data_IF_409040650619
#
_entry.id   IF_409040650619
#
_cell.length_a   1.000
_cell.length_b   1.000
_cell.length_c   1.000
_cell.angle_alpha   90.00
_cell.angle_beta   90.00
_cell.angle_gamma   90.00
#
_symmetry.space_group_name_H-M   'P 1'
#
loop_
_entity.id
_entity.type
_entity.pdbx_description
1 polymer ?
#
# COMPACT_ATOMS: atom_id res chain seq x y z
N UNK A 1 16.94 -18.94 18.18
CA UNK A 1 15.25 -19.03 18.31
C UNK A 1 14.89 -19.07 19.69
N UNK A 2 14.80 -18.12 20.63
CA UNK A 2 14.11 -18.11 21.97
C UNK A 2 12.86 -18.84 21.74
N UNK A 3 12.80 -19.83 22.69
CA UNK A 3 11.18 -20.50 22.70
C UNK A 3 10.38 -19.53 23.04
N UNK A 4 8.84 -19.80 22.58
CA UNK A 4 8.08 -18.88 23.06
C UNK A 4 7.99 -19.57 24.34
N UNK A 5 7.68 -18.88 25.46
CA UNK A 5 7.29 -19.34 26.55
C UNK A 5 5.83 -19.34 27.01
N UNK A 6 5.16 -20.53 27.05
CA UNK A 6 3.34 -19.94 27.09
C UNK A 6 3.49 -20.02 28.00
N UNK A 7 2.20 -19.59 28.95
CA UNK A 7 1.39 -20.15 30.27
C UNK A 7 0.85 -21.38 30.07
N UNK A 8 0.34 -22.05 30.78
CA UNK A 8 -0.49 -23.26 30.89
C UNK A 8 -1.72 -23.16 30.43
N UNK A 9 -2.23 -23.97 29.35
CA UNK A 9 -3.33 -23.85 28.40
C UNK A 9 -4.82 -23.64 29.07
N UNK A 10 -5.15 -24.11 30.60
CA UNK A 10 -6.25 -23.87 31.18
C UNK A 10 -6.34 -22.33 31.76
N UNK A 11 -5.51 -21.74 31.79
CA UNK A 11 -4.94 -20.70 32.73
C UNK A 11 -5.25 -19.20 31.30
N UNK A 12 -5.58 -19.51 30.55
CA UNK A 12 -5.52 -18.72 29.21
C UNK A 12 -6.62 -19.03 27.97
N UNK A 13 -7.25 -19.96 28.40
CA UNK A 13 -8.44 -20.67 27.81
C UNK A 13 -9.59 -19.20 27.51
N UNK A 14 -10.43 -19.25 26.57
CA UNK A 14 -10.30 -19.98 25.18
C UNK A 14 -8.72 -20.02 24.42
N UNK A 15 -8.05 -18.79 24.30
CA UNK A 15 -7.27 -18.28 23.50
C UNK A 15 -6.42 -19.83 23.81
N UNK A 16 -5.21 -19.92 22.62
CA UNK A 16 -3.68 -21.33 23.23
C UNK A 16 -2.62 -20.42 22.61
N UNK A 17 -1.51 -20.83 23.13
CA UNK A 17 -0.25 -20.63 23.22
C UNK A 17 0.73 -21.90 22.20
N UNK A 18 1.16 -21.36 21.82
CA UNK A 18 2.59 -22.36 20.82
C UNK A 18 3.56 -21.40 20.70
N UNK A 19 4.38 -22.30 19.20
CA UNK A 19 5.82 -21.97 19.21
C UNK A 19 5.35 -20.64 18.08
N UNK A 20 3.89 -20.20 17.57
CA UNK A 20 3.44 -19.52 16.97
C UNK A 20 3.09 -17.88 17.60
N UNK A 21 3.37 -17.96 18.89
CA UNK A 21 2.89 -17.29 19.40
C UNK A 21 1.16 -17.49 20.54
N UNK A 22 0.45 -16.84 20.49
CA UNK A 22 -0.73 -16.81 21.46
C UNK A 22 -2.40 -16.68 20.16
N UNK A 23 -3.25 -17.09 20.41
CA UNK A 23 -4.03 -17.07 19.50
C UNK A 23 -5.58 -17.05 20.49
N UNK A 24 -6.21 -15.68 20.42
CA UNK A 24 -7.15 -15.43 20.91
C UNK A 24 -8.55 -15.60 19.92
N UNK A 25 -8.39 -15.69 19.05
CA UNK A 25 -9.61 -15.63 17.86
C UNK A 25 -10.71 -16.31 18.51
N UNK A 26 -10.67 -17.06 19.67
CA UNK A 26 -12.03 -17.84 19.98
C UNK A 26 -12.86 -17.29 21.43
N UNK A 27 -12.08 -16.03 21.74
CA UNK A 27 -12.56 -15.14 22.59
C UNK A 27 -14.33 -14.92 22.46
N UNK A 28 -15.04 -14.69 23.02
CA UNK A 28 -16.41 -14.09 23.05
C UNK A 28 -16.86 -12.90 23.83
N UNK A 29 -16.06 -11.91 24.41
CA UNK A 29 -16.13 -10.77 24.61
C UNK A 29 -14.33 -10.03 25.00
N UNK A 30 -14.53 -9.07 25.39
CA UNK A 30 -13.24 -7.97 25.61
C UNK A 30 -12.83 -8.42 27.02
N UNK A 31 -14.35 -8.60 28.00
CA UNK A 31 -13.75 -8.68 29.08
C UNK A 31 -13.56 -10.53 29.88
N UNK A 32 -13.68 -11.34 28.59
CA UNK A 32 -12.59 -12.69 28.50
C UNK A 32 -11.37 -12.46 28.06
N UNK A 33 -11.11 -12.03 26.79
CA UNK A 33 -9.61 -11.31 26.56
C UNK A 33 -8.69 -10.62 27.59
N UNK A 34 -9.35 -9.80 28.30
CA UNK A 34 -9.01 -8.82 29.60
C UNK A 34 -8.48 -10.25 30.98
N UNK A 35 -9.35 -11.39 30.99
CA UNK A 35 -9.18 -11.79 32.13
C UNK A 35 -7.74 -12.85 31.72
N UNK A 36 -7.92 -13.53 30.18
CA UNK A 36 -6.68 -13.84 29.48
C UNK A 36 -5.48 -13.53 29.95
N UNK A 37 -5.27 -12.18 30.00
CA UNK A 37 -4.13 -11.75 30.41
C UNK A 37 -3.72 -10.57 31.75
N UNK A 38 -4.78 -11.08 32.53
CA UNK A 38 -4.84 -10.74 34.23
C UNK A 38 -3.62 -12.21 34.65
N UNK A 39 -3.66 -13.39 33.80
CA UNK A 39 -3.12 -13.99 34.66
C UNK A 39 -1.02 -14.02 34.22
N UNK A 40 -0.33 -15.03 35.19
CA UNK A 40 0.80 -14.41 35.27
C UNK A 40 1.22 -15.16 34.00
N UNK A 41 2.07 -14.62 33.31
CA UNK A 41 2.70 -15.19 32.00
C UNK A 41 4.26 -15.40 32.49
N UNK A 42 4.81 -16.60 31.86
CA UNK A 42 6.00 -17.20 32.29
C UNK A 42 7.27 -15.57 32.21
N UNK A 43 6.87 -14.92 30.95
CA UNK A 43 7.65 -14.13 29.97
C UNK A 43 6.49 -12.79 29.98
N UNK A 44 7.33 -11.91 30.07
CA UNK A 44 6.05 -10.53 29.58
C UNK A 44 6.19 -10.49 27.90
N UNK A 45 7.18 -11.04 27.23
CA UNK A 45 7.76 -10.89 26.26
C UNK A 45 6.85 -12.36 25.42
N UNK A 46 6.17 -11.90 24.61
CA UNK A 46 6.08 -13.15 23.54
C UNK A 46 6.67 -12.95 22.04
N UNK A 47 7.44 -13.40 21.48
CA UNK A 47 8.25 -13.96 20.54
C UNK A 47 7.89 -14.58 19.57
N UNK A 48 6.46 -13.92 18.89
CA UNK A 48 5.45 -14.78 18.54
C UNK A 48 3.91 -13.48 18.23
N UNK A 49 3.17 -13.91 17.69
CA UNK A 49 2.01 -13.42 17.42
C UNK A 49 1.17 -12.93 18.29
N UNK A 50 0.40 -12.16 18.54
CA UNK A 50 -0.73 -12.07 19.30
C UNK A 50 -1.84 -12.03 18.04
N UNK A 51 -2.73 -13.02 17.82
CA UNK A 51 -3.76 -13.43 16.85
C UNK A 51 -5.02 -12.97 17.75
N UNK A 52 -5.95 -12.24 16.78
CA UNK A 52 -7.53 -12.40 17.31
C UNK A 52 -8.36 -12.06 15.64
N UNK A 53 -8.14 -13.16 15.50
CA UNK A 53 -8.90 -13.59 13.64
C UNK A 53 -10.14 -13.72 13.32
N UNK A 54 -11.14 -13.48 12.54
CA UNK A 54 -12.35 -13.61 12.64
C UNK A 54 -13.38 -13.34 13.88
N UNK A 55 -13.27 -12.96 14.46
CA UNK A 55 -13.57 -12.90 15.60
C UNK A 55 -14.39 -11.83 15.68
N UNK A 56 -16.11 -11.97 15.52
CA UNK A 56 -17.20 -11.32 15.79
C UNK A 56 -17.96 -10.77 16.84
N UNK A 57 -17.00 -10.92 17.86
CA UNK A 57 -17.19 -10.46 19.22
C UNK A 57 -16.94 -9.19 20.40
N UNK A 58 -16.03 -8.93 20.28
CA UNK A 58 -15.06 -7.96 20.44
C UNK A 58 -15.13 -6.48 19.24
N UNK A 59 -15.73 -5.53 19.99
CA UNK A 59 -16.25 -4.08 19.41
C UNK A 59 -15.05 -3.10 19.82
N UNK A 60 -14.53 -3.13 21.04
CA UNK A 60 -13.80 -2.07 21.44
C UNK A 60 -12.30 -2.71 22.06
N UNK A 61 -11.18 -2.86 21.24
CA UNK A 61 -9.82 -3.52 22.25
C UNK A 61 -9.77 -2.33 23.33
N UNK A 62 -9.42 -2.50 24.51
CA UNK A 62 -9.77 -1.79 25.62
C UNK A 62 -8.00 -1.23 25.99
N UNK A 63 -7.69 -0.11 26.52
CA UNK A 63 -6.27 0.05 27.18
C UNK A 63 -5.88 -0.84 28.37
N UNK A 64 -4.36 -1.27 28.48
CA UNK A 64 -4.30 -2.52 29.07
C UNK A 64 -4.90 -3.62 28.96
N UNK A 65 -5.32 -3.87 28.14
CA UNK A 65 -5.91 -5.80 27.68
C UNK A 65 -5.08 -6.62 27.91
N UNK A 66 -3.61 -6.19 27.17
CA UNK A 66 -2.35 -6.99 27.49
C UNK A 66 -2.00 -6.81 29.07
N UNK A 67 -1.98 -5.83 29.47
CA UNK A 67 -1.54 -6.13 30.95
C UNK A 67 0.40 -5.57 30.55
N UNK A 68 0.98 -6.84 30.63
CA UNK A 68 2.58 -5.93 30.58
C UNK A 68 2.98 -6.90 29.23
N UNK A 69 1.81 -7.23 28.86
CA UNK A 69 2.50 -8.77 27.64
C UNK A 69 3.04 -7.73 26.16
N UNK A 70 4.00 -8.35 25.56
CA UNK A 70 4.16 -7.50 24.12
C UNK A 70 4.30 -8.69 23.46
N UNK A 71 4.56 -8.47 22.28
CA UNK A 71 4.43 -8.85 21.20
C UNK A 71 5.08 -8.62 19.46
N UNK A 72 5.84 -9.54 19.20
CA UNK A 72 6.75 -9.20 17.91
C UNK A 72 5.49 -9.21 16.46
N UNK A 73 4.32 -9.81 16.30
CA UNK A 73 3.37 -9.74 15.54
C UNK A 73 2.32 -9.44 16.14
N UNK A 74 1.19 -8.53 15.92
CA UNK A 74 -0.46 -7.70 16.34
C UNK A 74 -0.69 -7.93 14.85
N UNK A 75 -1.60 -9.35 15.31
CA UNK A 75 -2.51 -9.36 14.13
C UNK A 75 -4.21 -9.72 14.37
N UNK A 76 -4.85 -8.85 13.89
CA UNK A 76 -6.22 -8.64 14.34
C UNK A 76 -6.80 -8.37 12.96
N UNK A 77 -6.73 -8.73 12.29
CA UNK A 77 -7.53 -8.82 10.91
C UNK A 77 -8.77 -9.64 11.08
N UNK A 78 -9.52 -9.23 9.91
CA UNK A 78 -10.59 -9.74 9.71
C UNK A 78 -12.11 -9.84 10.87
N UNK A 79 -11.91 -8.96 11.80
CA UNK A 79 -12.99 -8.68 13.08
C UNK A 79 -14.10 -7.89 12.42
N UNK A 80 -15.03 -8.26 11.73
CA UNK A 80 -16.33 -6.92 11.37
C UNK A 80 -16.87 -6.67 12.81
N UNK A 81 -16.79 -6.73 13.78
CA UNK A 81 -17.35 -6.26 14.97
C UNK A 81 -16.42 -5.24 15.82
N UNK A 82 -14.96 -5.26 15.29
CA UNK A 82 -14.26 -4.07 15.85
C UNK A 82 -14.15 -3.33 15.11
N UNK A 83 -14.63 -1.86 15.82
CA UNK A 83 -14.63 -0.36 15.55
C UNK A 83 -14.02 0.58 15.95
N UNK A 84 -13.01 0.15 17.07
CA UNK A 84 -11.75 1.42 17.93
C UNK A 84 -11.12 0.42 18.64
N UNK A 85 -9.88 0.86 18.35
CA UNK A 85 -8.72 0.18 19.32
C UNK A 85 -8.28 1.42 20.30
N UNK A 86 -8.17 1.14 21.60
CA UNK A 86 -8.20 2.50 22.58
C UNK A 86 -6.75 2.68 22.75
N UNK A 87 -6.33 3.65 22.46
CA UNK A 87 -5.27 5.08 23.21
C UNK A 87 -4.04 3.53 24.06
N UNK A 88 -3.32 3.37 24.06
CA UNK A 88 -2.24 2.66 24.49
C UNK A 88 -2.25 1.23 24.61
N UNK A 89 -3.31 0.47 23.53
CA UNK A 89 -3.19 -1.19 23.91
C UNK A 89 -1.92 -1.76 23.50
N UNK A 90 -1.29 -1.22 22.21
CA UNK A 90 -0.04 -1.58 21.73
C UNK A 90 1.32 -1.03 22.18
N UNK A 91 1.66 -0.08 23.03
CA UNK A 91 2.71 0.47 23.47
C UNK A 91 3.72 -0.12 23.95
N UNK A 92 3.27 -1.52 24.74
CA UNK A 92 4.20 -2.40 25.25
C UNK A 92 5.04 -2.72 24.62
N UNK A 93 4.95 -2.83 23.38
CA UNK A 93 5.18 -3.35 21.93
C UNK A 93 6.26 -2.62 20.80
N UNK A 94 6.07 -1.02 21.79
CA UNK A 94 7.20 -0.40 20.70
C UNK A 94 8.47 -0.66 20.01
N UNK A 95 9.70 -1.69 21.00
CA UNK A 95 10.54 -2.01 20.71
C UNK A 95 10.86 -3.26 20.29
N UNK A 96 9.36 -4.15 20.21
CA UNK A 96 9.27 -5.56 20.01
C UNK A 96 8.59 -5.99 18.58
N UNK A 97 7.58 -4.60 17.92
CA UNK A 97 6.60 -5.32 17.25
C UNK A 97 7.18 -4.78 15.54
N UNK A 98 7.73 -6.16 14.63
CA UNK A 98 7.90 -5.79 13.35
C UNK A 98 6.69 -5.85 12.37
N UNK A 99 5.88 -6.08 12.47
CA UNK A 99 4.15 -6.08 11.94
C UNK A 99 3.16 -5.61 12.33
N UNK A 100 2.13 -5.65 11.91
CA UNK A 100 0.88 -5.22 12.83
C UNK A 100 -0.04 -5.04 11.48
N UNK A 101 -1.03 -6.00 11.57
CA UNK A 101 -2.07 -6.45 10.77
C UNK A 101 -3.31 -5.72 11.34
N UNK A 102 -4.01 -5.03 11.03
CA UNK A 102 -5.22 -4.45 11.23
C UNK A 102 -6.23 -4.06 10.31
N UNK A 103 -6.22 -4.94 9.10
CA UNK A 103 -6.67 -5.05 7.66
C UNK A 103 -8.52 -6.02 8.18
N UNK A 104 -8.83 -5.72 7.23
CA UNK A 104 -10.61 -6.02 7.26
C UNK A 104 -11.38 -5.94 8.17
N UNK A 105 -11.05 -4.78 9.27
CA UNK A 105 -12.15 -4.75 10.50
C UNK A 105 -13.31 -3.52 10.44
N UNK A 106 -13.64 -2.70 11.13
CA UNK A 106 -14.55 -1.66 10.90
C UNK A 106 -13.91 -0.22 11.89
N UNK A 107 -12.77 -0.62 11.50
CA UNK A 107 -11.84 0.50 12.79
C UNK A 107 -12.59 2.18 12.22
N UNK A 108 -12.80 3.28 12.76
CA UNK A 108 -13.08 4.42 12.49
C UNK A 108 -11.84 5.27 12.55
N UNK A 109 -11.00 5.02 13.31
CA UNK A 109 -9.96 6.08 13.58
C UNK A 109 -8.73 4.58 14.13
N UNK A 110 -7.38 5.42 13.70
CA UNK A 110 -6.62 4.53 14.37
C UNK A 110 -5.06 5.86 14.92
N UNK A 111 -4.95 5.90 16.27
CA UNK A 111 -4.04 6.13 16.67
C UNK A 111 -2.85 6.67 16.12
N UNK A 112 -2.66 6.85 14.82
CA UNK A 112 -1.03 7.23 14.43
C UNK A 112 -0.24 7.70 14.97
N UNK A 113 -0.15 8.85 16.09
CA UNK A 113 0.74 9.28 16.98
C UNK A 113 1.42 8.40 17.76
N UNK A 114 0.95 8.00 18.36
CA UNK A 114 1.13 6.41 19.17
C UNK A 114 2.42 5.40 18.67
N UNK A 115 2.49 5.97 16.94
CA UNK A 115 3.55 4.91 16.34
C UNK A 115 4.71 5.11 16.43
N UNK A 116 4.92 6.17 17.34
CA UNK A 116 6.60 7.64 17.15
C UNK A 116 7.56 6.77 18.15
N UNK A 117 6.79 5.71 19.24
CA UNK A 117 8.39 4.75 19.83
C UNK A 117 8.49 3.08 18.97
N UNK A 118 7.39 3.09 18.05
CA UNK A 118 7.49 1.72 17.08
C UNK A 118 8.93 1.76 16.56
N UNK A 119 9.92 1.63 16.68
CA UNK A 119 11.67 1.77 16.35
C UNK A 119 11.39 0.33 15.33
N UNK A 120 10.91 -0.61 15.84
CA UNK A 120 10.91 -2.32 14.87
C UNK A 120 9.62 -1.94 13.95
N UNK A 121 8.66 -1.81 13.67
CA UNK A 121 7.65 -1.80 13.57
C UNK A 121 7.95 -1.43 11.70
N UNK A 122 7.98 -2.48 10.73
CA UNK A 122 7.74 -2.48 9.26
C UNK A 122 6.90 -2.70 8.39
N UNK A 123 5.90 -2.95 9.10
CA UNK A 123 4.58 -3.26 8.19
C UNK A 123 3.42 -2.91 9.25
N UNK A 124 3.06 -2.21 8.63
CA UNK A 124 1.27 -1.42 8.75
C UNK A 124 0.28 -1.63 7.95
N UNK A 125 -0.21 -2.38 8.40
CA UNK A 125 -1.76 -2.94 7.57
C UNK A 125 -2.44 -2.04 7.89
N UNK A 126 -3.41 -1.53 7.27
CA UNK A 126 -4.81 -0.67 7.89
C UNK A 126 -5.98 -1.19 6.63
N UNK A 127 -5.85 -1.66 5.89
CA UNK A 127 -6.55 -1.82 5.04
C UNK A 127 -8.09 -2.40 5.19
N UNK A 128 -8.75 -2.35 3.82
CA UNK A 128 -10.79 -2.42 4.64
C UNK A 128 -11.61 -2.21 5.45
N UNK A 129 -11.17 -0.90 6.12
CA UNK A 129 -11.38 -0.24 7.56
C UNK A 129 -12.60 0.78 7.14
N UNK A 130 -12.66 1.68 7.87
CA UNK A 130 -14.01 2.34 7.94
C UNK A 130 -13.16 4.15 8.30
N UNK A 131 -11.61 4.27 8.00
CA UNK A 131 -11.39 4.89 7.98
C UNK A 131 -11.08 6.43 7.40
N UNK A 132 -11.61 7.57 8.09
CA UNK A 132 -12.69 8.68 7.22
C UNK A 132 -11.31 10.25 6.96
N UNK A 133 -10.28 9.48 7.72
CA UNK A 133 -9.52 11.00 7.91
C UNK A 133 -7.70 10.40 7.53
N UNK A 134 -7.39 11.11 6.59
CA UNK A 134 -5.39 10.75 6.29
C UNK A 134 -5.05 10.94 7.96
N UNK A 135 -4.09 9.70 7.79
CA UNK A 135 -2.75 9.72 8.98
C UNK A 135 -2.30 11.10 8.72
N UNK A 136 -1.66 11.28 10.31
CA UNK A 136 -0.86 12.08 10.35
C UNK A 136 0.25 11.45 11.37
N UNK A 137 1.32 10.64 10.32
CA UNK A 137 2.16 10.18 10.98
C UNK A 137 3.48 10.79 11.23
N UNK A 138 4.14 9.95 12.62
CA UNK A 138 4.76 10.66 13.22
C UNK A 138 6.22 10.49 12.28
N UNK A 139 7.54 10.36 12.52
CA UNK A 139 8.41 10.50 12.57
C UNK A 139 9.07 8.54 12.06
N UNK A 140 9.25 8.06 11.40
CA UNK A 140 9.48 6.17 11.51
C UNK A 140 10.23 6.21 10.52
N UNK A 141 11.18 5.93 10.80
CA UNK A 141 12.41 5.23 10.43
C UNK A 141 12.67 4.17 10.30
N UNK A 142 11.18 3.20 10.40
CA UNK A 142 11.69 1.63 10.67
C UNK A 142 10.91 1.12 9.40
N UNK A 143 9.44 1.74 8.89
CA UNK A 143 8.51 1.51 8.25
C UNK A 143 8.54 1.31 6.88
N UNK A 144 8.50 0.14 6.66
CA UNK A 144 9.08 0.15 4.90
C UNK A 144 7.63 -0.39 4.24
N UNK A 145 6.20 -0.95 4.73
CA UNK A 145 5.10 -1.04 3.83
C UNK A 145 4.19 -0.38 4.82
N UNK A 146 3.24 0.49 3.90
CA UNK A 146 1.95 1.25 4.20
C UNK A 146 0.92 0.34 3.61
N UNK A 147 -0.29 -0.47 4.36
CA UNK A 147 -1.43 -0.49 3.06
C UNK A 147 -2.38 0.23 4.10
N UNK A 148 -3.20 1.24 3.13
CA UNK A 148 -4.71 1.86 3.78
C UNK A 148 -5.93 1.59 3.03
N UNK A 149 -5.69 0.95 1.70
CA UNK A 149 -6.53 0.60 0.61
C UNK A 149 -8.17 0.07 1.15
N UNK A 150 -9.04 0.64 0.59
CA UNK A 150 -10.77 0.19 0.69
C UNK A 150 -11.03 0.99 2.36
N UNK A 151 -10.13 1.81 2.53
CA UNK A 151 -11.06 3.16 3.23
C UNK A 151 -11.69 4.08 2.79
N UNK A 152 -12.84 4.74 3.16
CA UNK A 152 -13.55 5.86 3.00
C UNK A 152 -12.41 7.08 3.38
N UNK A 153 -11.47 7.16 2.89
CA UNK A 153 -10.61 8.32 2.71
C UNK A 153 -11.32 9.31 2.42
N UNK A 154 -10.73 10.94 2.50
CA UNK A 154 -11.24 12.20 1.48
C UNK A 154 -10.39 11.51 0.04
N UNK A 155 -11.07 12.15 -0.72
CA UNK A 155 -10.81 12.09 -1.94
C UNK A 155 -9.78 12.63 -2.70
N UNK A 156 -9.44 13.55 -1.82
CA UNK A 156 -8.16 14.58 -1.83
C UNK A 156 -7.14 14.17 -1.39
N UNK A 157 -6.38 13.68 -1.19
CA UNK A 157 -5.22 13.19 -0.75
C UNK A 157 -4.67 14.30 0.00
N UNK A 158 -3.72 14.81 0.80
CA UNK A 158 -2.98 15.80 1.38
C UNK A 158 -1.75 15.55 0.91
N UNK A 159 -0.96 16.92 0.67
CA UNK A 159 0.54 16.92 0.22
C UNK A 159 1.30 16.67 1.10
N UNK A 160 2.48 15.71 0.95
CA UNK A 160 3.12 15.49 1.75
C UNK A 160 3.22 14.07 3.05
N UNK A 161 1.65 13.55 3.49
CA UNK A 161 1.07 12.70 3.78
C UNK A 161 2.15 11.65 4.35
N UNK A 162 2.58 11.15 3.46
CA UNK A 162 3.91 10.34 3.69
C UNK A 162 5.09 10.44 4.40
N UNK A 163 5.79 11.75 3.87
CA UNK A 163 6.84 12.47 3.81
C UNK A 163 7.34 12.50 5.45
N UNK A 164 7.17 11.86 6.57
CA UNK A 164 7.75 11.61 7.78
C UNK A 164 8.26 9.77 7.59
N UNK A 165 7.66 8.99 6.60
CA UNK A 165 8.38 7.50 6.48
C UNK A 165 9.33 8.06 5.45
N UNK A 166 10.54 7.68 5.67
CA UNK A 166 11.87 8.15 4.45
C UNK A 166 12.51 6.99 3.91
N UNK A 167 11.79 5.76 4.91
CA UNK A 167 12.32 4.69 4.62
C UNK A 167 11.09 3.68 4.10
N UNK A 168 10.28 4.05 3.25
CA UNK A 168 9.27 3.62 3.17
C UNK A 168 9.11 2.59 1.97
N UNK A 169 9.09 1.79 1.63
CA UNK A 169 9.10 0.98 0.05
C UNK A 169 8.11 0.93 -0.35
N UNK A 170 7.22 0.25 0.20
CA UNK A 170 5.79 -0.11 -0.71
C UNK A 170 4.82 0.32 0.04
N UNK A 171 3.57 0.90 -0.78
CA UNK A 171 2.39 1.99 -0.27
C UNK A 171 1.02 1.24 -1.28
N UNK A 172 0.14 1.17 -0.32
CA UNK A 172 -0.67 0.38 -1.01
C UNK A 172 -2.10 1.30 -0.77
N UNK A 173 -2.94 1.58 -1.75
CA UNK A 173 -3.45 3.16 -1.98
C UNK A 173 -5.07 2.72 -3.11
N UNK A 174 -4.84 1.44 -3.05
CA UNK A 174 -5.87 1.08 -3.99
C UNK A 174 -7.65 1.35 -3.51
N UNK A 175 -8.55 1.16 -4.22
CA UNK A 175 -10.13 1.34 -4.14
C UNK A 175 -10.15 2.72 -2.58
N UNK A 176 -9.38 3.61 -2.97
CA UNK A 176 -9.68 5.07 -1.86
C UNK A 176 -10.60 6.03 -2.82
N UNK A 177 -11.08 5.73 -4.09
CA UNK A 177 -12.05 6.65 -4.79
C UNK A 177 -11.31 7.93 -5.12
N UNK A 178 -9.73 8.14 -4.88
CA UNK A 178 -9.46 9.15 -5.29
C UNK A 178 -9.16 9.42 -6.60
N UNK A 179 -9.50 10.96 -6.87
CA UNK A 179 -9.71 11.86 -8.10
C UNK A 179 -8.49 12.43 -8.70
N UNK A 180 -7.56 13.03 -7.54
CA UNK A 180 -6.29 13.89 -7.82
C UNK A 180 -5.35 13.38 -6.71
N UNK A 181 -4.25 13.31 -6.76
CA UNK A 181 -2.89 13.59 -6.16
C UNK A 181 -2.10 15.10 -6.35
N UNK A 182 -2.18 15.34 -5.12
CA UNK A 182 -1.25 16.24 -4.71
C UNK A 182 0.06 16.83 -5.42
N UNK A 183 0.49 17.39 -6.05
CA UNK A 183 2.13 17.30 -5.81
C UNK A 183 3.00 17.28 -5.01
N UNK A 184 4.55 16.46 -4.92
CA UNK A 184 5.39 16.06 -4.02
C UNK A 184 4.63 15.13 -2.60
N UNK A 185 3.29 14.58 -3.35
CA UNK A 185 2.84 13.62 -2.30
C UNK A 185 4.04 12.92 -1.98
N UNK A 186 4.64 11.88 -2.82
CA UNK A 186 5.65 10.94 -2.93
C UNK A 186 6.70 11.15 -2.43
N UNK A 187 7.34 12.72 -2.44
CA UNK A 187 8.61 13.75 -2.18
C UNK A 187 9.50 12.90 -1.23
N UNK A 188 10.81 13.33 -0.97
CA UNK A 188 11.39 12.46 0.41
C UNK A 188 11.34 11.12 0.44
N UNK A 189 10.82 10.42 0.22
CA UNK A 189 10.53 8.71 0.18
C UNK A 189 11.48 8.01 -0.88
N UNK A 190 12.46 8.28 0.04
CA UNK A 190 13.90 7.81 -0.81
C UNK A 190 14.26 6.32 -1.26
N UNK A 191 13.48 5.52 -0.38
CA UNK A 191 13.59 3.82 -0.35
C UNK A 191 12.22 3.59 -1.43
N UNK A 192 11.56 3.85 -1.77
CA UNK A 192 9.74 3.82 -2.61
C UNK A 192 10.41 2.89 -3.53
N UNK A 193 9.82 2.21 -3.79
CA UNK A 193 9.99 0.81 -4.71
C UNK A 193 8.52 0.69 -5.32
N UNK A 194 7.39 0.11 -4.52
CA UNK A 194 6.37 -0.13 -5.74
C UNK A 194 5.25 1.01 -4.96
N UNK A 195 4.51 1.57 -5.77
CA UNK A 195 2.85 2.00 -5.10
C UNK A 195 1.98 1.97 -5.81
N UNK A 196 0.85 1.45 -5.28
CA UNK A 196 0.34 0.95 -5.71
C UNK A 196 -1.27 2.02 -5.89
N UNK A 197 -1.42 1.97 -6.88
CA UNK A 197 -3.08 3.57 -7.22
C UNK A 197 -3.66 2.32 -8.03
N UNK A 198 -4.31 1.59 -8.08
CA UNK A 198 -5.01 0.93 -9.00
C UNK A 198 -6.49 0.36 -8.53
N UNK A 199 -7.18 0.11 -9.33
CA UNK A 199 -8.36 0.24 -9.22
C UNK A 199 -9.50 0.28 -8.05
N UNK A 200 -10.65 1.36 -8.05
CA UNK A 200 -11.51 1.93 -7.63
C UNK A 200 -10.99 2.70 -7.42
N UNK A 201 -10.01 4.05 -7.49
CA UNK A 201 -9.60 5.22 -8.01
C UNK A 201 -10.26 5.74 -9.16
N UNK A 202 -10.28 7.02 -9.47
CA UNK A 202 -10.95 7.49 -10.21
C UNK A 202 -10.21 8.81 -10.90
N UNK A 203 -8.72 8.79 -11.15
CA UNK A 203 -7.89 9.57 -11.68
C UNK A 203 -8.04 9.44 -13.15
N UNK A 204 -8.35 11.24 -13.59
CA UNK A 204 -8.58 11.49 -14.96
C UNK A 204 -7.21 11.77 -15.27
N UNK A 205 -6.26 12.37 -14.96
CA UNK A 205 -5.13 13.14 -15.08
C UNK A 205 -3.85 12.36 -14.07
N UNK A 206 -2.66 12.76 -14.46
CA UNK A 206 -1.60 12.81 -13.55
C UNK A 206 -0.90 14.23 -13.81
N UNK A 207 -1.07 14.96 -12.89
CA UNK A 207 -0.42 16.22 -12.93
C UNK A 207 1.28 16.58 -13.14
N UNK A 208 1.83 17.84 -13.15
CA UNK A 208 3.36 17.61 -12.98
C UNK A 208 3.73 17.65 -11.66
N UNK A 209 4.80 16.91 -11.28
CA UNK A 209 5.82 16.97 -10.09
C UNK A 209 4.60 15.88 -9.12
N UNK A 210 4.20 14.88 -9.67
CA UNK A 210 3.36 13.78 -9.28
C UNK A 210 4.89 12.88 -8.05
N UNK A 211 5.44 12.77 -9.18
CA UNK A 211 6.67 12.01 -8.53
C UNK A 211 7.93 12.52 -8.82
N UNK A 212 8.33 13.61 -7.83
CA UNK A 212 9.84 14.34 -7.91
C UNK A 212 10.69 13.64 -7.49
N UNK A 213 10.29 12.35 -6.43
CA UNK A 213 11.19 11.90 -5.77
C UNK A 213 12.39 10.70 -6.32
N UNK A 214 13.73 10.63 -6.33
CA UNK A 214 14.41 10.34 -7.26
C UNK A 214 14.82 9.17 -6.39
N UNK A 215 13.98 8.33 -6.35
CA UNK A 215 14.20 7.07 -5.73
C UNK A 215 15.00 5.65 -5.80
N UNK A 216 16.25 5.79 -5.72
CA UNK A 216 17.01 4.73 -6.09
C UNK A 216 16.06 3.39 -6.45
N UNK A 217 15.07 3.02 -6.20
CA UNK A 217 14.85 1.72 -5.80
C UNK A 217 12.89 1.41 -6.56
N UNK A 218 12.69 2.55 -6.73
CA UNK A 218 11.42 2.47 -8.00
C UNK A 218 11.39 1.51 -8.91
N UNK A 219 10.86 0.47 -8.66
CA UNK A 219 10.75 -0.31 -10.02
C UNK A 219 9.04 -0.71 -9.74
N UNK A 220 7.75 -0.46 -9.53
CA UNK A 220 6.22 -0.51 -10.13
C UNK A 220 5.65 0.68 -9.51
N UNK A 221 5.25 1.34 -10.40
CA UNK A 221 4.12 2.65 -10.51
C UNK A 221 2.60 1.61 -10.77
N UNK A 222 1.72 1.82 -10.37
CA UNK A 222 0.52 0.77 -10.91
C UNK A 222 -0.75 1.63 -10.36
N UNK A 223 -1.08 1.93 -11.90
CA UNK A 223 -2.35 2.97 -12.18
C UNK A 223 -3.57 1.99 -13.23
N UNK A 224 -3.35 0.86 -12.87
CA UNK A 224 -4.13 -0.13 -13.90
C UNK A 224 -5.88 0.20 -13.26
N UNK A 225 -7.00 0.16 -14.51
CA UNK A 225 -8.33 0.75 -14.27
C UNK A 225 -8.58 2.08 -13.33
N UNK A 226 -7.74 2.76 -13.57
CA UNK A 226 -8.55 4.25 -13.33
C UNK A 226 -9.27 4.49 -14.85
N UNK A 227 -9.22 6.23 -14.84
CA UNK A 227 -9.79 7.30 -15.77
C UNK A 227 -9.04 7.71 -16.48
N UNK A 228 -7.55 7.24 -16.43
CA UNK A 228 -6.77 8.36 -17.08
C UNK A 228 -6.69 8.58 -18.35
N UNK A 229 -6.52 10.01 -19.05
CA UNK A 229 -6.78 10.06 -20.37
C UNK A 229 -5.81 11.45 -20.56
N UNK A 230 -5.22 12.05 -19.32
CA UNK A 230 -3.73 12.93 -19.60
C UNK A 230 -2.86 12.96 -19.05
N UNK A 231 -1.56 12.59 -19.47
CA UNK A 231 -0.30 12.73 -18.35
C UNK A 231 0.59 13.98 -19.01
N UNK A 232 1.12 14.55 -17.33
CA UNK A 232 1.77 15.70 -17.94
C UNK A 232 3.20 15.46 -17.96
N UNK A 233 4.02 15.82 -19.18
CA UNK A 233 5.48 15.53 -19.41
C UNK A 233 6.46 15.50 -17.79
N UNK A 234 6.09 16.29 -17.00
CA UNK A 234 6.53 15.76 -15.89
C UNK A 234 6.26 15.50 -14.42
N UNK A 235 5.03 13.99 -14.90
CA UNK A 235 4.35 13.83 -14.37
C UNK A 235 5.17 12.35 -13.54
N UNK A 236 6.17 12.13 -14.00
CA UNK A 236 7.13 10.86 -13.98
C UNK A 236 8.23 11.73 -13.45
N UNK A 237 9.51 10.85 -12.66
CA UNK A 237 10.65 10.75 -12.53
C UNK A 237 11.79 10.54 -13.64
N UNK A 238 12.31 11.08 -14.69
CA UNK A 238 13.50 10.47 -15.33
C UNK A 238 14.47 10.08 -14.52
N UNK A 239 15.06 8.85 -14.15
CA UNK A 239 15.59 7.98 -12.96
C UNK A 239 16.56 7.04 -14.43
N UNK A 240 18.08 6.91 -14.14
CA UNK A 240 18.79 5.95 -15.19
C UNK A 240 18.85 4.95 -14.49
N UNK A 241 17.77 4.39 -13.79
CA UNK A 241 17.33 2.87 -13.53
C UNK A 241 15.84 2.59 -13.63
N UNK A 242 15.33 1.42 -15.14
CA UNK A 242 14.39 1.32 -15.31
C UNK A 242 13.32 0.67 -14.42
N UNK A 243 11.92 1.69 -14.77
CA UNK A 243 11.01 0.86 -13.87
C UNK A 243 9.24 0.66 -14.67
N UNK A 244 8.48 0.06 -14.05
CA UNK A 244 7.35 -0.18 -15.56
C UNK A 244 6.15 0.80 -14.21
N UNK A 245 5.81 1.53 -15.48
CA UNK A 245 4.55 2.21 -15.37
C UNK A 245 3.37 1.38 -15.66
N UNK A 246 2.17 0.78 -14.81
CA UNK A 246 0.88 -0.14 -15.31
C UNK A 246 -0.15 1.08 -15.42
N UNK A 247 -0.34 1.31 -16.88
CA UNK A 247 -1.38 2.19 -16.96
C UNK A 247 -3.00 1.51 -18.29
N UNK A 248 -2.82 0.01 -17.50
CA UNK A 248 -3.58 -1.13 -18.07
C UNK A 248 -5.19 -0.33 -17.97
N UNK A 249 -6.14 -0.74 -18.34
CA UNK A 249 -7.54 -0.20 -18.44
C UNK A 249 -7.68 1.12 -18.02
N UNK A 250 -7.16 1.73 -18.93
CA UNK A 250 -7.29 3.16 -18.32
C UNK A 250 -7.92 4.10 -19.59
N UNK A 251 -8.09 5.27 -20.04
CA UNK A 251 -8.88 5.86 -21.06
C UNK A 251 -7.72 6.72 -22.10
N UNK A 252 -6.36 6.38 -22.17
CA UNK A 252 -5.59 7.25 -23.00
C UNK A 252 -5.74 6.20 -24.71
N UNK A 253 -6.04 7.61 -25.28
CA UNK A 253 -6.21 7.88 -27.05
C UNK A 253 -4.90 8.01 -27.19
N UNK A 254 -3.93 8.98 -26.81
CA UNK A 254 -2.96 9.56 -27.40
C UNK A 254 -1.60 9.35 -26.39
N UNK A 255 -0.58 8.57 -26.98
CA UNK A 255 0.69 8.33 -26.50
C UNK A 255 1.61 9.58 -27.01
N UNK A 256 1.79 10.90 -26.25
CA UNK A 256 2.53 11.94 -26.53
C UNK A 256 3.64 12.07 -26.80
N UNK A 257 4.23 11.97 -27.37
CA UNK A 257 6.11 11.64 -27.59
C UNK A 257 7.22 12.45 -26.49
N UNK A 258 6.66 13.54 -26.43
CA UNK A 258 7.35 14.89 -25.15
C UNK A 258 6.87 13.90 -23.94
N UNK A 259 5.89 13.74 -23.36
CA UNK A 259 5.75 12.83 -22.36
C UNK A 259 6.60 11.39 -22.13
N UNK A 260 6.23 10.72 -23.13
CA UNK A 260 6.66 9.31 -23.08
C UNK A 260 8.30 8.76 -23.68
N UNK A 261 8.72 9.49 -24.87
CA UNK A 261 10.10 9.20 -25.06
C UNK A 261 11.05 9.69 -23.95
N UNK A 262 10.92 10.13 -23.24
CA UNK A 262 12.09 10.72 -21.99
C UNK A 262 12.35 9.34 -21.14
N UNK A 263 10.93 9.13 -20.63
CA UNK A 263 11.01 8.12 -19.70
C UNK A 263 11.36 6.56 -20.54
N UNK A 264 11.18 6.44 -21.64
CA UNK A 264 11.39 5.01 -22.15
C UNK A 264 12.60 5.21 -22.77
N UNK A 265 13.47 6.15 -23.19
CA UNK A 265 14.56 6.21 -23.55
C UNK A 265 15.75 5.73 -21.98
N UNK A 266 15.58 6.31 -21.01
CA UNK A 266 15.65 5.72 -19.75
C UNK A 266 15.55 4.42 -19.05
N UNK A 267 14.97 3.21 -19.98
CA UNK A 267 14.63 2.44 -19.49
C UNK A 267 13.09 2.02 -18.88
N UNK A 268 12.51 3.11 -19.00
CA UNK A 268 11.08 2.86 -18.45
C UNK A 268 10.23 1.91 -19.26
N UNK A 269 9.50 0.55 -18.89
CA UNK A 269 8.32 0.10 -19.30
C UNK A 269 7.20 0.60 -19.10
N UNK A 270 6.07 0.41 -20.22
CA UNK A 270 4.69 1.03 -20.65
C UNK A 270 3.75 -0.18 -20.67
N UNK A 271 2.68 -0.21 -19.61
CA UNK A 271 1.94 -1.43 -20.07
C UNK A 271 0.41 -0.69 -19.94
N UNK A 272 0.28 -1.19 -21.21
CA UNK A 272 -1.23 0.04 -22.51
C UNK A 272 -2.30 -0.78 -22.57
N UNK A 273 -2.07 -2.31 -22.38
CA UNK A 273 -3.64 -3.15 -22.71
C UNK A 273 -5.17 -2.77 -22.08
N UNK A 274 -5.76 -2.68 -22.87
CA UNK A 274 -7.31 -1.82 -22.34
C UNK A 274 -7.17 -0.62 -22.46
N UNK A 275 -6.50 0.75 -23.16
CA UNK A 275 -6.61 1.77 -23.58
C UNK A 275 -7.15 2.04 -24.60
N UNK A 276 -8.00 3.01 -25.07
CA UNK A 276 -8.47 3.45 -26.49
C UNK A 276 -7.40 4.09 -27.61
N UNK A 277 -6.50 3.50 -27.94
CA UNK A 277 -5.46 4.02 -28.70
C UNK A 277 -5.38 4.15 -29.92
N UNK A 278 -5.03 5.95 -30.29
CA UNK A 278 -5.25 5.81 -31.49
C UNK A 278 -3.77 5.69 -32.41
N UNK A 279 -3.95 4.68 -32.78
CA UNK A 279 -2.76 4.56 -33.99
C UNK A 279 -2.67 5.07 -34.79
N UNK A 280 -2.44 6.04 -35.20
CA UNK A 280 -1.98 7.25 -36.16
C UNK A 280 -0.89 7.70 -36.37
N UNK A 281 -0.01 8.88 -37.29
CA UNK A 281 0.36 9.84 -36.98
C UNK A 281 1.24 10.39 -35.98
N UNK A 282 0.69 10.57 -35.27
CA UNK A 282 0.64 10.86 -33.36
C UNK A 282 1.35 9.99 -32.51
N UNK A 283 1.23 8.91 -33.32
CA UNK A 283 1.98 7.78 -32.50
C UNK A 283 3.50 7.20 -33.27
N UNK A 284 3.77 7.82 -34.74
CA UNK A 284 4.85 6.77 -35.51
C UNK A 284 6.35 7.28 -35.07
N UNK A 285 6.46 7.84 -33.68
CA UNK A 285 7.71 8.26 -33.27
C UNK A 285 8.08 7.08 -32.20
N UNK A 286 6.82 5.90 -32.08
CA UNK A 286 7.02 4.82 -31.09
C UNK A 286 6.81 3.32 -32.41
N UNK A 287 5.88 3.69 -33.02
CA UNK A 287 5.76 2.66 -34.42
C UNK A 287 7.06 2.45 -35.03
N UNK A 288 7.76 3.85 -35.51
CA UNK A 288 9.12 3.88 -36.41
C UNK A 288 10.41 3.38 -35.59
N UNK A 289 9.87 3.13 -33.85
CA UNK A 289 11.48 3.11 -33.20
C UNK A 289 11.88 1.54 -32.51
N UNK A 290 11.72 0.69 -33.60
CA UNK A 290 11.72 -0.78 -32.68
C UNK A 290 12.22 -1.02 -31.23
N UNK A 291 13.66 0.20 -30.49
CA UNK A 291 13.27 0.31 -28.98
C UNK A 291 12.75 0.60 -28.55
N UNK A 292 12.16 1.99 -28.43
CA UNK A 292 11.07 2.26 -28.28
C UNK A 292 9.91 1.22 -27.89
N UNK A 293 9.06 0.55 -29.47
CA UNK A 293 8.47 -0.30 -29.53
C UNK A 293 8.90 -1.38 -28.21
N UNK A 294 10.23 -2.44 -28.40
CA UNK A 294 10.12 -3.00 -27.25
C UNK A 294 9.98 -2.84 -26.17
N UNK A 295 9.69 -1.54 -25.61
CA UNK A 295 9.21 -1.10 -24.09
C UNK A 295 7.85 -1.28 -24.40
N UNK A 296 6.64 -1.27 -24.99
CA UNK A 296 5.76 -1.74 -25.05
C UNK A 296 5.29 -3.36 -24.84
N UNK A 297 4.42 -3.40 -24.00
CA UNK A 297 3.89 -5.11 -23.18
C UNK A 297 3.08 -5.39 -24.95
N UNK A 298 3.55 -7.00 -24.67
CA UNK A 298 2.78 -7.24 -26.22
C UNK A 298 1.18 -7.27 -26.07
N UNK A 299 0.32 -7.47 -27.12
CA UNK A 299 -0.81 -7.75 -26.78
C UNK A 299 -1.65 -6.17 -26.86
N UNK A 300 -0.87 -5.08 -26.12
CA UNK A 300 -1.25 -3.57 -26.31
C UNK A 300 -2.37 -3.31 -28.21
N UNK A 301 -3.14 -2.97 -27.81
CA UNK A 301 -3.82 -2.73 -29.23
C UNK A 301 -4.38 -1.59 -29.34
N UNK A 302 -4.32 -1.14 -30.55
CA UNK A 302 -5.17 0.19 -31.07
C UNK A 302 -6.67 -0.13 -31.01
N UNK A 303 -7.49 1.00 -30.63
CA UNK A 303 -8.86 1.17 -30.75
C UNK A 303 -9.66 0.63 -32.07
N UNK A 304 -8.79 0.37 -33.03
CA UNK A 304 -9.58 -0.61 -33.92
C UNK A 304 -9.16 -1.54 -33.45
N UNK A 305 -8.69 -2.48 -32.12
CA UNK A 305 -8.60 -3.85 -31.97
C UNK A 305 -7.19 -4.51 -32.55
N UNK A 306 -6.80 -3.98 -33.68
CA UNK A 306 -5.13 -4.24 -33.88
C UNK A 306 -4.17 -4.02 -32.78
N UNK A 307 -3.61 -5.34 -32.61
CA UNK A 307 -2.15 -4.87 -32.09
C UNK A 307 -1.29 -3.95 -32.59
N UNK A 308 -0.20 -3.31 -31.72
CA UNK A 308 0.54 -2.66 -32.19
C UNK A 308 1.92 -2.85 -32.68
N UNK A 309 1.67 -4.13 -32.05
CA UNK A 309 3.13 -4.85 -32.60
C UNK A 309 3.05 -5.27 -33.79
N UNK A 310 1.89 -4.90 -34.41
CA UNK A 310 1.45 -6.02 -35.75
C UNK A 310 1.55 -4.98 -36.43
N UNK A 311 1.69 -3.55 -36.32
CA UNK A 311 1.55 -2.14 -37.23
C UNK A 311 3.02 -2.08 -38.24
N UNK A 312 3.00 -1.93 -39.80
CA UNK A 312 3.70 -1.72 -40.37
C UNK A 312 4.52 -0.50 -40.65
N UNK A 313 5.77 -0.61 -39.83
CA UNK A 313 6.35 0.86 -39.47
C UNK A 313 6.64 1.55 -40.69
N UNK A 314 6.50 1.37 -42.04
CA UNK A 314 6.71 2.17 -43.31
C UNK A 314 5.99 2.47 -43.66
N UNK A 315 4.10 2.13 -42.94
CA UNK A 315 2.88 2.52 -43.75
C UNK A 315 3.34 4.51 -42.66
N UNK A 316 4.20 4.48 -41.85
CA UNK A 316 4.42 5.87 -40.81
C UNK A 316 5.99 6.72 -40.96
N UNK A 317 6.10 6.38 -42.36
CA UNK A 317 7.65 6.83 -42.52
C UNK A 317 7.64 8.33 -43.04
N UNK A 318 6.04 8.75 -43.69
CA UNK A 318 5.91 10.17 -44.00
C UNK A 318 5.10 10.89 -43.31
N UNK A 319 5.10 10.34 -41.72
CA UNK A 319 4.91 11.66 -40.65
C UNK A 319 6.16 11.89 -40.36
#
# INVERSE_FOLDING_TARGET
MAKVICPDDWMIAPCTCGGSGIDCSAVESDEQLAKVFQHAFPSPFIDGSFKLLQNSNIKVLRSGVFGEIYFTDFDIEQNPSLVFIEEGVILNSDVACETMNLQKNNLNSFPFYELAPFINLTILELGDNNLTSWPLFPAMDSLKSLTLSGNPLPTDMPSGVFQPLYNLENIYLHNLKLTTIAPGTFDNLWKLNVVMLSSGNHFKSLPAGLFNSRSPRLSWLDFWGNDIQDVDQHAFPVLNQGYTINLHNNKMSILKEGVWRPLMENGVELRLIGNPLECDCGMAWLITDGNMMGKIETGSTCSTGQEIHSLNPEDFIDC
#
